data_IF_250538257542
#
_entry.id   IF_250538257542
#
_cell.length_a   1.000
_cell.length_b   1.000
_cell.length_c   1.000
_cell.angle_alpha   90.00
_cell.angle_beta   90.00
_cell.angle_gamma   90.00
#
_symmetry.space_group_name_H-M   'P 1'
#
loop_
_entity.id
_entity.type
_entity.pdbx_description
1 polymer ?
#
# COMPACT_ATOMS: atom_id res chain seq x y z
N UNK A 1 -1.23 -61.12 0.68
CA UNK A 1 -1.28 -60.13 -0.34
C UNK A 1 -2.15 -58.87 0.24
N UNK A 2 -2.97 -58.92 0.82
CA UNK A 2 -3.89 -57.46 0.78
C UNK A 2 -3.09 -56.42 2.33
N UNK A 3 -2.02 -57.20 3.03
CA UNK A 3 -1.27 -56.49 3.69
C UNK A 3 -0.11 -55.35 2.99
N UNK A 4 0.53 -55.88 1.94
CA UNK A 4 1.27 -55.62 0.92
C UNK A 4 0.45 -54.31 -0.09
N UNK A 5 -0.57 -54.84 -0.47
CA UNK A 5 -2.06 -53.70 -0.97
C UNK A 5 -2.06 -52.31 -0.27
N UNK A 6 -2.67 -52.65 0.83
CA UNK A 6 -2.64 -51.51 2.08
C UNK A 6 -1.03 -50.94 2.44
N UNK A 7 -0.20 -51.16 2.21
CA UNK A 7 1.38 -50.63 2.77
C UNK A 7 1.28 -49.24 1.26
N UNK A 8 1.35 -49.93 0.13
CA UNK A 8 1.01 -49.61 -0.98
C UNK A 8 0.16 -48.46 -1.15
N UNK A 9 -1.28 -48.54 -0.96
CA UNK A 9 -2.08 -47.60 -0.57
C UNK A 9 -1.73 -46.47 0.16
N UNK A 10 -0.95 -46.50 1.68
CA UNK A 10 -0.78 -45.65 2.67
C UNK A 10 0.66 -44.66 1.87
N UNK A 11 0.96 -45.42 1.10
CA UNK A 11 2.45 -44.74 0.28
C UNK A 11 1.92 -43.98 -0.24
N UNK A 12 1.12 -44.32 -1.25
CA UNK A 12 0.13 -43.33 -2.25
C UNK A 12 -0.35 -42.42 -1.32
N UNK A 13 -1.01 -42.40 -0.13
CA UNK A 13 -1.74 -41.65 0.37
C UNK A 13 -0.79 -40.54 1.03
N UNK A 14 0.52 -41.35 1.57
CA UNK A 14 1.79 -40.01 2.27
C UNK A 14 2.26 -39.31 1.32
N UNK A 15 2.45 -39.75 -0.07
CA UNK A 15 3.05 -39.02 -1.54
C UNK A 15 2.28 -37.81 -1.69
N UNK A 16 0.81 -38.26 -1.45
CA UNK A 16 -0.32 -36.65 -1.98
C UNK A 16 -0.25 -36.11 -1.18
N UNK A 17 0.34 -35.80 0.19
CA UNK A 17 0.06 -34.82 1.33
C UNK A 17 1.39 -33.66 1.18
N UNK A 18 2.23 -34.16 0.44
CA UNK A 18 3.18 -33.59 0.16
C UNK A 18 3.62 -32.44 -0.90
N UNK A 19 2.84 -32.04 -1.58
CA UNK A 19 2.38 -31.63 -3.15
C UNK A 19 1.81 -30.65 -2.66
N UNK A 20 1.12 -29.98 -1.46
CA UNK A 20 0.46 -28.56 -1.11
C UNK A 20 1.21 -27.50 -0.42
N UNK A 21 2.41 -27.33 -0.65
CA UNK A 21 3.67 -26.68 0.32
C UNK A 21 4.28 -25.37 -0.87
N UNK A 22 3.41 -24.94 -1.76
CA UNK A 22 4.06 -24.04 -2.88
C UNK A 22 3.14 -23.41 -3.30
N UNK A 23 2.69 -22.47 -2.27
CA UNK A 23 1.81 -21.03 -2.44
C UNK A 23 2.09 -20.10 -0.82
N UNK A 24 3.05 -20.09 -0.98
CA UNK A 24 3.57 -18.47 -0.51
C UNK A 24 3.78 -17.73 -1.49
N UNK A 25 2.87 -16.94 -1.82
CA UNK A 25 2.64 -15.65 -2.88
C UNK A 25 3.95 -15.39 -2.30
N UNK A 26 4.79 -15.04 -3.18
CA UNK A 26 5.82 -14.12 -3.28
C UNK A 26 5.16 -12.14 -2.78
N UNK A 27 4.50 -12.10 -2.14
CA UNK A 27 4.11 -10.60 -1.50
C UNK A 27 5.44 -10.10 -1.54
N UNK A 28 5.57 -9.21 -2.44
CA UNK A 28 6.90 -7.81 -2.56
C UNK A 28 7.04 -6.90 -1.35
N UNK A 29 8.09 -7.30 -0.46
CA UNK A 29 7.39 -6.70 0.62
C UNK A 29 7.73 -5.24 0.16
N UNK A 30 6.75 -4.43 -0.33
CA UNK A 30 7.03 -2.91 0.24
C UNK A 30 7.63 -2.00 1.40
N UNK A 31 8.69 -1.18 1.03
CA UNK A 31 9.50 -0.74 2.39
C UNK A 31 8.08 0.38 2.69
N UNK A 32 6.99 0.59 2.30
CA UNK A 32 5.99 1.34 2.82
C UNK A 32 4.89 0.56 2.53
N UNK A 33 4.57 0.37 3.81
CA UNK A 33 2.82 -0.50 3.99
C UNK A 33 1.89 0.63 3.91
N UNK A 34 0.57 0.24 3.50
CA UNK A 34 -0.25 1.22 3.27
C UNK A 34 -1.66 0.49 4.35
N UNK A 35 -2.20 0.84 5.11
CA UNK A 35 -3.83 0.49 5.63
C UNK A 35 -4.51 2.07 5.08
N UNK A 36 -5.84 1.23 4.99
CA UNK A 36 -7.03 2.07 4.72
C UNK A 36 -8.25 2.07 5.67
N UNK A 37 -8.50 3.34 6.23
CA UNK A 37 -10.03 2.69 6.77
C UNK A 37 -10.60 4.11 6.44
N UNK A 38 -12.36 3.53 6.55
CA UNK A 38 -13.25 4.79 6.73
C UNK A 38 -13.98 4.61 7.96
N UNK A 39 -14.00 5.94 7.91
CA UNK A 39 -14.47 6.63 9.56
C UNK A 39 -15.71 7.31 9.48
N UNK A 40 -17.00 6.92 9.96
CA UNK A 40 -18.22 7.36 9.89
C UNK A 40 -18.03 9.12 10.96
N UNK A 41 -18.11 10.22 10.38
CA UNK A 41 -18.07 11.55 11.12
C UNK A 41 -19.42 11.90 11.37
N UNK A 42 -20.14 12.09 10.48
CA UNK A 42 -21.79 12.95 10.57
C UNK A 42 -22.46 12.14 9.36
N UNK A 43 -23.94 11.85 9.51
CA UNK A 43 -24.88 11.76 8.90
C UNK A 43 -24.61 10.63 7.94
N UNK A 44 -24.01 10.93 6.27
CA UNK A 44 -23.69 10.23 5.31
C UNK A 44 -22.56 10.57 5.06
N UNK A 45 -21.84 11.63 5.65
CA UNK A 45 -19.91 11.97 5.62
C UNK A 45 -19.01 10.96 6.47
N UNK A 46 -17.86 10.68 5.69
CA UNK A 46 -17.26 9.75 6.14
C UNK A 46 -15.43 10.43 5.81
N UNK A 47 -14.71 9.82 6.53
CA UNK A 47 -13.25 10.30 6.39
C UNK A 47 -12.50 9.20 5.78
N UNK A 48 -11.73 9.03 5.07
CA UNK A 48 -10.89 7.84 4.62
C UNK A 48 -9.71 8.08 5.53
N UNK A 49 -8.92 7.43 6.20
CA UNK A 49 -7.72 7.51 6.76
C UNK A 49 -6.41 6.35 5.83
N UNK A 50 -5.68 7.05 5.82
CA UNK A 50 -4.49 5.86 4.86
C UNK A 50 -3.72 6.59 5.31
N UNK A 51 -2.91 5.40 6.66
CA UNK A 51 -1.82 5.40 7.79
C UNK A 51 -0.55 4.51 6.05
N UNK A 52 0.38 5.12 6.67
CA UNK A 52 1.47 4.45 5.30
C UNK A 52 2.47 4.56 6.64
N UNK A 53 3.08 3.02 6.58
CA UNK A 53 4.28 2.64 7.41
C UNK A 53 5.62 2.30 6.77
N UNK A 54 6.48 3.58 6.88
CA UNK A 54 7.52 3.34 6.03
C UNK A 54 8.79 2.72 6.85
N UNK A 55 9.52 1.61 6.51
CA UNK A 55 10.38 1.22 6.85
C UNK A 55 11.82 2.14 7.55
N UNK A 56 12.25 1.82 8.41
CA UNK A 56 13.75 2.54 8.80
C UNK A 56 14.86 2.28 7.77
N UNK A 57 15.06 3.87 6.99
CA UNK A 57 16.09 3.86 6.10
C UNK A 57 15.52 3.85 4.76
N UNK A 58 13.76 3.84 4.55
CA UNK A 58 13.14 4.58 3.58
C UNK A 58 12.41 5.76 3.79
N UNK A 59 12.31 6.41 2.48
CA UNK A 59 11.44 7.78 2.24
C UNK A 59 10.46 7.82 1.64
N UNK A 60 8.84 8.08 1.86
CA UNK A 60 7.81 8.15 1.17
C UNK A 60 7.91 9.83 1.02
N UNK A 61 7.43 10.26 -0.56
CA UNK A 61 7.63 11.55 -0.97
C UNK A 61 5.99 12.31 -0.48
N UNK A 62 5.63 13.74 -0.62
CA UNK A 62 4.35 14.26 -0.52
C UNK A 62 3.99 13.97 -2.00
N UNK A 63 2.61 14.67 -1.76
CA UNK A 63 1.83 14.85 -2.64
C UNK A 63 2.14 15.84 -3.63
N UNK A 64 2.93 16.75 -3.02
CA UNK A 64 3.16 17.80 -3.49
C UNK A 64 4.76 17.99 -3.62
N UNK A 65 5.28 18.24 -5.38
CA UNK A 65 6.46 18.06 -5.33
C UNK A 65 6.83 19.09 -6.91
N UNK A 66 8.15 18.97 -6.97
CA UNK A 66 8.31 19.94 -8.10
C UNK A 66 8.55 18.95 -9.46
N UNK A 67 8.24 19.35 -10.33
CA UNK A 67 8.50 18.70 -11.78
C UNK A 67 9.71 18.00 -12.09
N UNK A 68 11.24 18.26 -11.22
CA UNK A 68 11.83 17.77 -11.71
C UNK A 68 12.42 17.02 -10.15
N UNK A 69 10.90 16.37 -9.31
CA UNK A 69 11.31 15.79 -8.31
C UNK A 69 10.50 14.16 -8.58
N UNK A 70 10.67 13.86 -7.06
CA UNK A 70 10.42 11.87 -7.19
C UNK A 70 8.99 12.11 -7.85
N UNK A 71 8.21 11.16 -8.44
CA UNK A 71 7.20 11.09 -8.43
C UNK A 71 6.16 11.05 -7.52
N UNK A 72 4.84 12.12 -7.09
CA UNK A 72 4.67 11.91 -6.00
C UNK A 72 3.54 11.17 -5.58
N UNK A 73 3.22 11.15 -4.64
CA UNK A 73 2.22 10.16 -3.48
C UNK A 73 1.19 10.92 -4.34
N UNK A 74 0.17 9.92 -4.93
CA UNK A 74 -1.59 10.24 -5.28
C UNK A 74 -2.27 9.20 -5.25
N UNK A 75 -3.57 9.75 -5.03
CA UNK A 75 -4.76 8.93 -4.38
C UNK A 75 -5.65 9.42 -5.35
N UNK A 76 -6.12 7.94 -5.98
CA UNK A 76 -7.48 7.84 -6.82
C UNK A 76 -8.47 7.07 -6.45
N UNK A 77 -9.38 8.40 -6.72
CA UNK A 77 -10.59 7.34 -6.04
C UNK A 77 -11.44 7.21 -7.62
N UNK A 78 -11.80 5.79 -7.77
CA UNK A 78 -12.34 5.75 -8.93
C UNK A 78 -11.28 6.05 -10.35
N UNK A 79 -11.86 7.04 -10.73
CA UNK A 79 -10.62 7.29 -11.67
C UNK A 79 -10.60 9.17 -11.98
N UNK A 80 -10.38 9.43 -10.95
CA UNK A 80 -10.01 11.24 -10.58
C UNK A 80 -9.10 10.74 -9.29
N UNK A 81 -8.13 11.85 -9.49
CA UNK A 81 -6.90 12.13 -8.53
C UNK A 81 -7.80 12.89 -8.10
N UNK A 82 -7.45 12.71 -6.42
CA UNK A 82 -8.26 13.51 -5.44
C UNK A 82 -7.14 14.43 -4.73
N UNK A 83 -6.40 15.02 -4.13
CA UNK A 83 -5.80 15.42 -3.06
C UNK A 83 -6.63 15.10 -1.64
N UNK A 84 -5.50 14.08 -0.58
CA UNK A 84 -5.75 14.12 0.63
C UNK A 84 -5.01 14.82 1.31
N UNK A 85 -5.73 15.31 2.80
CA UNK A 85 -4.47 16.51 3.81
C UNK A 85 -3.45 15.12 4.38
N UNK A 86 -2.24 15.69 4.38
CA UNK A 86 -1.15 15.30 5.15
C UNK A 86 -1.15 15.72 6.58
N UNK A 87 -1.72 14.86 7.26
CA UNK A 87 -1.52 14.97 8.44
C UNK A 87 -0.20 14.68 9.46
N UNK A 88 0.76 14.02 8.88
CA UNK A 88 2.01 13.72 9.74
C UNK A 88 3.38 15.05 9.48
N UNK A 89 4.02 15.08 10.84
CA UNK A 89 5.09 15.63 10.19
C UNK A 89 5.81 15.45 9.20
N UNK A 90 6.00 16.22 8.02
CA UNK A 90 7.22 16.12 6.89
C UNK A 90 8.31 17.31 7.09
N UNK A 91 9.75 16.95 6.35
CA UNK A 91 10.71 17.78 6.10
C UNK A 91 11.07 17.97 4.96
N UNK A 92 11.25 19.44 4.62
CA UNK A 92 11.35 19.68 3.54
C UNK A 92 12.73 20.20 3.00
N UNK A 93 13.90 19.24 2.54
CA UNK A 93 15.30 19.42 2.09
C UNK A 93 15.41 19.02 0.52
N UNK A 94 16.60 20.09 0.54
CA UNK A 94 17.06 19.78 -0.83
C UNK A 94 17.61 17.79 -1.45
N UNK A 95 17.15 17.54 -2.41
CA UNK A 95 17.67 16.18 -2.64
C UNK A 95 18.41 15.63 -3.71
N UNK A 96 20.18 15.12 -3.28
CA UNK A 96 20.94 15.18 -4.63
C UNK A 96 20.52 14.22 -5.83
N UNK A 97 19.51 13.33 -5.40
CA UNK A 97 18.73 13.07 -6.71
C UNK A 97 17.85 13.37 -7.53
N UNK A 98 16.96 14.55 -7.19
CA UNK A 98 16.40 14.95 -7.74
C UNK A 98 16.57 16.78 -7.97
N UNK A 99 17.95 16.67 -7.34
CA UNK A 99 18.50 18.48 -7.77
C UNK A 99 17.48 19.28 -7.16
N UNK A 100 16.84 19.48 -6.27
CA UNK A 100 15.32 20.44 -6.03
C UNK A 100 14.98 20.00 -4.48
N UNK A 101 14.37 20.72 -3.63
CA UNK A 101 13.84 20.48 -2.52
C UNK A 101 12.56 19.83 -3.13
N UNK A 102 12.48 18.60 -1.56
CA UNK A 102 11.39 17.59 -2.08
C UNK A 102 10.64 17.36 -0.45
N UNK A 103 9.60 17.25 -0.25
CA UNK A 103 8.62 17.02 1.41
C UNK A 103 8.60 15.80 1.09
N UNK A 104 9.27 15.14 2.07
CA UNK A 104 9.62 14.05 2.88
C UNK A 104 8.99 13.78 3.91
N UNK A 105 8.40 11.96 4.14
CA UNK A 105 7.97 11.29 5.53
C UNK A 105 8.69 10.10 5.51
N UNK A 106 8.80 10.37 7.08
CA UNK A 106 10.21 8.74 7.67
C UNK A 106 9.07 8.42 8.65
N UNK A 107 9.64 7.09 8.92
CA UNK A 107 8.63 6.14 9.49
C UNK A 107 7.36 6.07 9.62
N UNK A 108 6.66 6.96 9.48
CA UNK A 108 4.82 6.90 9.28
C UNK A 108 4.12 8.31 8.71
N UNK A 109 3.32 8.14 7.41
CA UNK A 109 2.61 9.10 7.19
C UNK A 109 1.13 8.75 7.07
N UNK A 110 0.33 9.81 7.42
CA UNK A 110 -0.83 10.10 7.88
C UNK A 110 -1.69 10.72 6.49
N UNK A 111 -2.67 10.10 5.77
CA UNK A 111 -3.11 10.96 4.82
C UNK A 111 -4.66 10.57 4.82
N UNK A 112 -5.48 11.92 4.72
CA UNK A 112 -7.02 11.50 4.74
C UNK A 112 -7.69 12.38 3.66
N UNK A 113 -9.08 12.01 3.52
CA UNK A 113 -10.13 12.71 2.65
C UNK A 113 -11.84 12.48 3.04
N UNK A 114 -12.10 13.55 3.06
CA UNK A 114 -13.69 13.34 3.03
C UNK A 114 -14.52 12.73 2.50
N UNK A 115 -15.06 12.12 2.20
CA UNK A 115 -16.15 11.77 1.56
C UNK A 115 -17.31 11.56 2.00
N UNK A 116 -18.85 11.32 0.89
CA UNK A 116 -20.15 11.58 1.57
C UNK A 116 -20.63 10.10 0.82
N UNK A 117 -21.35 9.29 1.43
CA UNK A 117 -21.80 8.12 0.34
C UNK A 117 -22.49 8.29 -0.57
N UNK A 118 -23.27 9.02 -1.08
CA UNK A 118 -23.80 9.90 -1.77
C UNK A 118 -24.88 8.54 -2.55
N UNK A 119 -25.19 7.33 -1.71
CA UNK A 119 -25.91 6.48 -2.30
C UNK A 119 -25.06 5.67 -2.32
N UNK A 120 -24.00 4.97 -2.85
CA UNK A 120 -23.07 4.42 -2.88
C UNK A 120 -23.15 3.00 -1.77
N UNK A 121 -22.57 1.74 -1.92
CA UNK A 121 -22.18 1.26 -0.61
C UNK A 121 -21.03 1.04 -0.40
N UNK A 122 -19.72 1.56 -1.13
CA UNK A 122 -18.37 1.68 -1.00
C UNK A 122 -17.59 2.83 -1.59
N UNK A 123 -16.24 2.76 -1.36
CA UNK A 123 -15.31 3.75 -2.16
C UNK A 123 -13.99 2.93 -2.78
N UNK A 124 -13.95 2.80 -3.83
CA UNK A 124 -12.72 1.95 -3.91
C UNK A 124 -11.63 3.02 -4.80
N UNK A 125 -10.49 2.59 -5.00
CA UNK A 125 -9.60 3.72 -5.64
C UNK A 125 -7.92 2.86 -5.04
N UNK A 126 -6.90 3.65 -5.41
CA UNK A 126 -5.44 3.13 -5.18
C UNK A 126 -4.73 4.66 -5.08
N UNK A 127 -3.39 4.25 -4.06
CA UNK A 127 -2.75 5.18 -3.84
C UNK A 127 -1.61 4.86 -5.04
N UNK A 128 -0.80 5.03 -5.93
CA UNK A 128 0.59 5.25 -6.86
C UNK A 128 1.40 5.96 -5.90
N UNK A 129 3.17 5.57 -5.01
CA UNK A 129 3.76 6.12 -4.90
C UNK A 129 5.16 5.94 -5.08
N UNK A 130 6.15 6.46 -4.89
CA UNK A 130 7.60 5.86 -5.31
C UNK A 130 8.27 6.15 -3.79
N UNK A 131 9.30 5.42 -3.54
CA UNK A 131 10.01 5.47 -2.28
C UNK A 131 11.40 4.96 -2.58
N UNK A 132 12.62 5.73 -1.68
CA UNK A 132 13.84 5.78 -1.89
C UNK A 132 14.35 5.64 -1.09
N UNK A 133 15.67 4.90 -0.43
CA UNK A 133 16.33 4.69 0.91
C UNK A 133 17.49 5.52 0.83
N UNK A 134 17.52 6.52 -0.26
CA UNK A 134 18.79 8.14 -0.21
C UNK A 134 20.09 7.20 -0.95
N UNK A 135 19.67 5.95 -1.84
CA UNK A 135 21.04 5.72 -2.87
C UNK A 135 20.31 5.61 -3.84
N UNK A 136 19.22 4.69 -4.00
CA UNK A 136 18.26 4.38 -5.06
C UNK A 136 16.81 4.62 -4.77
N UNK A 137 16.50 4.49 -5.92
CA UNK A 137 14.30 4.60 -5.80
C UNK A 137 13.72 3.43 -6.40
N UNK A 138 12.82 2.87 -5.68
CA UNK A 138 12.07 1.75 -6.76
C UNK A 138 11.12 2.34 -7.32
N UNK A 139 10.51 1.57 -8.71
CA UNK A 139 9.67 2.23 -9.33
C UNK A 139 8.65 2.26 -8.80
N UNK A 140 7.60 2.81 -9.08
CA UNK A 140 6.34 3.56 -8.21
C UNK A 140 5.37 2.26 -8.59
N UNK A 141 4.35 2.60 -6.96
CA UNK A 141 4.01 1.01 -7.36
C UNK A 141 2.57 1.79 -6.51
N UNK A 142 1.69 0.90 -6.98
CA UNK A 142 -0.37 1.11 -6.58
C UNK A 142 -0.22 0.07 -5.11
N UNK A 143 -1.14 0.65 -4.71
CA UNK A 143 -1.64 -0.08 -3.93
C UNK A 143 -2.75 0.23 -3.57
N UNK A 144 -4.10 -0.83 -4.07
CA UNK A 144 -5.98 -0.84 -4.26
C UNK A 144 -6.11 -0.54 -2.98
N UNK A 145 -7.42 -0.32 -3.00
CA UNK A 145 -8.09 -0.50 -1.51
C UNK A 145 -9.89 -0.31 -1.89
N UNK A 146 -10.37 -1.44 -1.35
CA UNK A 146 -11.91 -1.03 -1.34
C UNK A 146 -12.69 -0.94 0.36
N UNK A 147 -13.28 0.30 -0.10
CA UNK A 147 -13.93 0.51 1.92
C UNK A 147 -15.29 0.60 1.84
N UNK A 148 -15.53 0.14 2.78
CA UNK A 148 -17.17 -0.54 2.66
C UNK A 148 -17.82 0.96 3.54
N UNK A 149 -18.82 1.38 3.39
CA UNK A 149 -19.97 2.93 3.92
C UNK A 149 -21.01 2.05 5.13
#
# INVERSE_FOLDING_TARGET
>A
MQKILNIKRLIFLIGMVFLNFSHLIGQKLSPVTWSFELLKTKGSDYEIVAPANIKNGWTLYSQFTDENGPVPTAFVLGNVTVPFEEKSKFTKEFDPIFEVDVIKFKEHAIFTHKVTKAGKNEVTGYVTFMTCDGEKCLPPSDVEFTLKF
#
